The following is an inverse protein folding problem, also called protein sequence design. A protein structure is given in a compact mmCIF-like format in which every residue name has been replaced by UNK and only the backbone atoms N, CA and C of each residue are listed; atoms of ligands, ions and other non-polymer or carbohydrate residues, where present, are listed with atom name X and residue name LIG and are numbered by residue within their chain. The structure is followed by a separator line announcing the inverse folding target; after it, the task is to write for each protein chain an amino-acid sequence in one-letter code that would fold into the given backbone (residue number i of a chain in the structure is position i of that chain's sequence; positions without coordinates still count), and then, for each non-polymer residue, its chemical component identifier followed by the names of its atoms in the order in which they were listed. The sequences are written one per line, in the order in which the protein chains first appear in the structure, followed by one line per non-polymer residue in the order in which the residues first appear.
data_IF_936136993636
#
_entry.id   IF_936136993636
#
_cell.length_a   1.000
_cell.length_b   1.000
_cell.length_c   1.000
_cell.angle_alpha   90.00
_cell.angle_beta   90.00
_cell.angle_gamma   90.00
#
_symmetry.space_group_name_H-M   'P 1'
#
loop_
_entity.id
_entity.type
_entity.pdbx_description
1 polymer ?
#
# COMPACT_ATOMS: atom_id res chain seq x y z
N UNK A 1 -10.03 -18.84 15.11
CA UNK A 1 -10.44 -17.63 15.06
C UNK A 1 -11.34 -18.00 13.48
N UNK A 2 -12.63 -17.75 13.45
CA UNK A 2 -13.02 -17.74 12.26
C UNK A 2 -13.63 -16.67 11.64
N UNK A 3 -12.91 -15.30 12.31
CA UNK A 3 -12.87 -13.99 11.97
C UNK A 3 -11.65 -14.04 10.81
N UNK A 4 -10.48 -14.38 11.05
CA UNK A 4 -9.28 -14.63 10.42
C UNK A 4 -9.85 -15.43 9.16
N UNK A 5 -10.42 -16.93 9.61
CA UNK A 5 -10.67 -17.43 8.30
C UNK A 5 -11.25 -16.81 7.17
N UNK A 6 -11.98 -15.46 7.38
CA UNK A 6 -13.37 -15.33 6.78
C UNK A 6 -12.56 -13.88 5.91
N UNK A 7 -11.78 -13.23 6.98
CA UNK A 7 -10.83 -12.33 6.65
C UNK A 7 -10.61 -11.84 4.70
N UNK A 8 -11.37 -11.37 3.80
CA UNK A 8 -11.05 -12.17 2.33
C UNK A 8 -9.20 -11.27 2.22
N UNK A 9 -8.69 -10.48 3.31
CA UNK A 9 -7.23 -9.95 2.96
C UNK A 9 -6.56 -11.73 3.17
N UNK A 10 -7.02 -12.40 3.65
CA UNK A 10 -6.38 -13.60 4.39
C UNK A 10 -5.79 -14.52 2.84
N UNK A 11 -6.38 -14.36 2.20
CA UNK A 11 -6.34 -15.55 0.65
C UNK A 11 -4.88 -14.30 0.05
N UNK A 12 -4.32 -13.28 0.09
CA UNK A 12 -3.12 -12.86 0.00
C UNK A 12 -2.07 -13.32 0.36
N UNK A 13 -2.09 -14.30 1.75
CA UNK A 13 -0.71 -15.00 2.30
C UNK A 13 -0.36 -15.89 1.72
N UNK A 14 0.98 -16.01 1.75
CA UNK A 14 1.64 -16.89 1.54
C UNK A 14 3.08 -17.44 2.78
N UNK A 15 2.44 -18.42 3.66
CA UNK A 15 2.75 -19.19 4.76
C UNK A 15 4.42 -18.55 5.11
N UNK A 16 5.17 -17.98 5.84
CA UNK A 16 6.29 -17.76 5.77
C UNK A 16 6.93 -16.40 4.57
N UNK A 17 6.37 -16.08 3.60
CA UNK A 17 6.80 -14.93 2.47
C UNK A 17 6.05 -14.09 2.76
N UNK A 18 4.63 -14.36 2.46
CA UNK A 18 3.46 -13.04 2.37
C UNK A 18 2.56 -13.04 3.90
N UNK A 19 2.65 -12.16 4.28
CA UNK A 19 1.74 -11.81 5.76
C UNK A 19 0.52 -10.65 5.46
N UNK A 20 -0.68 -10.54 5.63
CA UNK A 20 -1.25 -9.10 5.78
C UNK A 20 -1.43 -8.76 7.32
N UNK A 21 -1.06 -7.57 7.82
CA UNK A 21 -0.80 -7.28 9.12
C UNK A 21 -1.32 -5.78 8.79
N UNK A 22 -1.67 -5.47 10.75
CA UNK A 22 -1.99 -3.94 10.64
C UNK A 22 -0.86 -3.09 10.51
N UNK A 23 -1.22 -1.58 9.68
CA UNK A 23 0.35 -1.01 9.57
C UNK A 23 -0.20 0.70 10.37
N UNK A 24 0.00 1.04 9.75
CA UNK A 24 -0.37 2.61 10.33
C UNK A 24 -1.14 3.08 10.46
N UNK A 25 -2.19 3.88 11.78
CA UNK A 25 -3.85 4.22 11.89
C UNK A 25 -4.44 3.07 11.44
N UNK A 26 -4.12 1.81 11.51
CA UNK A 26 -5.14 0.69 11.13
C UNK A 26 -5.47 0.21 10.17
N UNK A 27 -4.44 1.31 8.99
CA UNK A 27 -4.67 0.40 7.68
C UNK A 27 -3.55 -0.91 7.16
N UNK A 28 -4.34 -2.11 6.48
CA UNK A 28 -3.69 -2.97 6.11
C UNK A 28 -2.90 -2.87 5.26
N UNK A 29 -1.55 -3.71 5.66
CA UNK A 29 -0.43 -3.81 5.43
C UNK A 29 0.01 -5.30 4.64
N UNK A 30 0.49 -5.31 3.67
CA UNK A 30 1.39 -6.94 3.05
C UNK A 30 2.81 -6.45 3.52
N UNK A 31 2.94 -7.71 3.98
CA UNK A 31 4.40 -7.90 4.87
C UNK A 31 5.11 -9.02 3.66
N UNK A 32 5.97 -9.02 2.36
CA UNK A 32 6.81 -9.60 1.90
C UNK A 32 8.20 -9.95 3.01
N UNK A 33 8.68 -11.27 2.60
CA UNK A 33 9.41 -11.25 3.95
C UNK A 33 10.60 -12.52 2.82
N UNK A 34 11.77 -12.75 2.34
CA UNK A 34 12.53 -13.53 1.47
C UNK A 34 14.03 -13.57 1.48
N UNK A 35 14.42 -14.17 1.67
CA UNK A 35 16.14 -14.33 1.42
C UNK A 35 16.93 -12.98 0.78
N UNK A 36 15.96 -12.39 -0.52
CA UNK A 36 16.16 -11.90 -1.41
C UNK A 36 16.23 -10.39 -0.55
N UNK A 37 14.85 -10.06 0.14
CA UNK A 37 14.70 -8.81 0.78
C UNK A 37 13.02 -8.65 1.52
N UNK A 38 13.44 -7.97 2.29
CA UNK A 38 11.77 -7.61 3.00
C UNK A 38 11.46 -5.97 2.47
N UNK A 39 9.79 -6.53 2.14
CA UNK A 39 9.15 -5.17 1.91
C UNK A 39 7.66 -4.97 1.99
N UNK A 40 6.77 -3.94 1.86
CA UNK A 40 5.77 -3.50 2.25
C UNK A 40 4.93 -2.93 1.73
N UNK A 41 3.84 -3.53 1.17
CA UNK A 41 2.69 -2.69 0.76
C UNK A 41 1.70 -2.43 1.09
N UNK A 42 1.23 -0.91 1.35
CA UNK A 42 -0.51 -0.98 1.84
C UNK A 42 -1.20 -1.45 0.58
N UNK A 43 -2.87 -2.26 1.97
CA UNK A 43 -3.85 -2.16 0.14
C UNK A 43 -4.43 -0.87 0.10
N UNK A 44 -4.21 0.03 0.77
CA UNK A 44 -4.27 1.47 0.55
C UNK A 44 -4.03 1.94 -0.54
N UNK A 45 -4.61 2.37 -1.84
CA UNK A 45 -3.76 2.36 -2.97
C UNK A 45 -2.93 1.55 -3.53
N UNK A 46 -2.71 0.07 -2.97
CA UNK A 46 -1.89 -0.91 -3.38
C UNK A 46 -0.21 -0.01 -3.94
N UNK A 47 0.48 0.63 -2.52
CA UNK A 47 1.56 1.53 -2.26
C UNK A 47 2.65 0.73 -1.43
N UNK A 48 3.18 0.80 -2.47
CA UNK A 48 4.62 0.11 -1.50
C UNK A 48 5.56 0.75 -1.13
N UNK A 49 4.95 0.67 0.00
CA UNK A 49 5.90 1.77 1.30
C UNK A 49 7.14 1.24 1.79
N UNK A 50 7.86 0.67 1.42
CA UNK A 50 8.92 -0.18 1.99
C UNK A 50 10.03 -1.15 1.20
N UNK A 51 10.78 -1.14 0.68
CA UNK A 51 11.51 -2.15 0.30
C UNK A 51 13.33 -2.08 0.15
N UNK A 52 13.61 -2.81 1.03
CA UNK A 52 14.88 -3.34 1.82
C UNK A 52 15.35 -4.82 1.04
N UNK A 53 16.69 -4.58 0.13
CA UNK A 53 17.25 -5.60 -0.20
C UNK A 53 18.01 -5.97 1.03
N UNK A 54 18.29 -7.71 1.02
CA UNK A 54 19.17 -8.36 1.60
C UNK A 54 20.37 -7.44 1.89
N UNK A 55 20.79 -7.12 3.07
CA UNK A 55 22.12 -6.97 3.35
C UNK A 55 22.30 -5.18 2.88
N UNK A 56 21.07 -4.47 2.58
CA UNK A 56 21.06 -3.33 2.34
C UNK A 56 19.73 -2.46 3.08
N UNK A 57 20.43 -1.23 3.23
CA UNK A 57 18.92 -0.32 4.08
C UNK A 57 17.90 0.02 2.85
N UNK A 58 16.83 0.64 3.71
CA UNK A 58 15.34 0.84 3.08
C UNK A 58 16.23 1.74 1.73
N UNK A 59 15.01 1.28 1.20
CA UNK A 59 15.32 2.27 -0.75
C UNK A 59 14.49 3.55 -1.01
N UNK A 60 13.53 3.28 -0.39
CA UNK A 60 12.22 4.00 -0.66
C UNK A 60 12.13 5.04 0.58
N UNK A 61 11.89 6.03 -0.15
CA UNK A 61 11.20 7.75 0.94
C UNK A 61 10.14 7.71 1.83
N UNK A 62 9.52 7.93 2.60
CA UNK A 62 8.02 8.17 3.02
C UNK A 62 8.23 9.30 3.98
N UNK A 63 7.45 10.12 2.95
CA UNK A 63 7.30 11.59 3.97
C UNK A 63 6.83 11.27 5.74
N UNK A 64 7.09 12.09 6.39
CA UNK A 64 6.68 11.95 7.94
C UNK A 64 5.09 12.46 8.06
N UNK A 65 4.81 13.52 7.05
CA UNK A 65 3.76 14.22 6.86
C UNK A 65 2.56 12.84 6.15
N UNK A 66 2.84 12.02 5.31
CA UNK A 66 1.54 11.20 5.47
C UNK A 66 0.55 10.66 5.99
N UNK A 67 -0.72 11.25 5.60
CA UNK A 67 -1.62 11.05 6.21
C UNK A 67 -2.61 9.75 6.21
N UNK A 68 -1.95 8.53 7.28
CA UNK A 68 -2.75 6.97 7.16
C UNK A 68 -4.39 6.91 7.14
N UNK A 69 -4.64 7.85 6.14
CA UNK A 69 -6.23 7.62 6.50
C UNK A 69 -6.96 7.13 5.41
N UNK A 70 -8.02 6.58 5.33
CA UNK A 70 -8.89 6.20 4.10
C UNK A 70 -9.47 7.64 3.47
N UNK A 71 -9.42 7.69 1.82
CA UNK A 71 -9.36 9.14 1.46
C UNK A 71 -8.30 9.83 1.15
N UNK A 72 -7.25 9.62 1.82
CA UNK A 72 -6.30 10.18 1.29
C UNK A 72 -5.02 9.77 1.01
N UNK A 73 -4.38 10.04 0.46
CA UNK A 73 -2.90 9.07 -0.23
C UNK A 73 -1.69 9.37 0.92
N UNK A 74 -0.65 8.14 0.20
CA UNK A 74 0.30 7.94 1.66
C UNK A 74 1.57 8.69 0.50
N UNK A 75 2.27 9.58 1.30
CA UNK A 75 3.20 10.18 0.45
C UNK A 75 4.13 9.41 0.34
N UNK A 76 5.23 9.18 -0.69
CA UNK A 76 6.59 8.73 -0.80
C UNK A 76 6.12 7.43 -1.00
N UNK A 77 7.14 6.26 -1.51
CA UNK A 77 7.25 5.03 -1.94
C UNK A 77 6.92 5.12 -3.63
N UNK A 78 6.36 4.07 -4.07
CA UNK A 78 6.14 3.88 -5.16
C UNK A 78 4.76 3.80 -5.28
N UNK A 79 3.44 4.80 -5.64
CA UNK A 79 2.24 4.84 -5.54
C UNK A 79 1.84 4.14 -7.30
N UNK A 80 0.56 4.01 -6.99
CA UNK A 80 -0.84 3.72 -7.98
C UNK A 80 -1.20 4.61 -8.80
N UNK A 81 -0.78 5.33 -9.95
CA UNK A 81 -1.73 6.16 -10.41
C UNK A 81 -2.61 5.97 -11.74
N UNK A 82 -4.35 5.66 -11.52
CA UNK A 82 -5.14 5.55 -11.98
C UNK A 82 -6.40 5.67 -11.88
N UNK A 83 -6.72 6.06 -12.71
CA UNK A 83 -6.77 6.31 -14.62
C UNK A 83 -6.36 7.31 -15.32
N UNK A 84 -5.64 8.18 -14.32
CA UNK A 84 -4.65 9.23 -15.21
C UNK A 84 -3.80 9.96 -14.23
N UNK A 85 -2.77 10.30 -14.66
CA UNK A 85 -1.63 10.31 -13.93
C UNK A 85 -1.66 12.63 -13.90
N UNK A 86 -0.85 12.61 -12.79
CA UNK A 86 -1.39 13.92 -12.50
C UNK A 86 -2.70 15.07 -12.43
N UNK A 87 -2.43 16.28 -12.78
CA UNK A 87 -4.66 16.47 -13.23
C UNK A 87 -4.88 16.13 -14.16
N UNK A 88 -6.42 15.80 -13.73
CA UNK A 88 -7.11 15.52 -14.84
C UNK A 88 -7.19 16.86 -15.86
N UNK A 89 -7.06 16.65 -17.11
CA UNK A 89 -7.32 17.75 -18.04
C UNK A 89 -8.90 18.17 -17.75
N UNK A 90 -10.03 17.77 -17.95
CA UNK A 90 -10.92 18.11 -18.10
C UNK A 90 -11.67 18.16 -16.82
N UNK A 91 -11.40 18.10 -15.94
CA UNK A 91 -11.85 18.10 -14.25
C UNK A 91 -10.83 18.77 -13.41
N UNK A 92 -10.36 20.07 -13.21
CA UNK A 92 -9.59 20.37 -12.32
C UNK A 92 -9.76 19.78 -10.75
N UNK A 93 -11.65 19.40 -10.01
CA UNK A 93 -11.56 18.99 -8.98
C UNK A 93 -11.43 17.31 -8.95
N UNK A 94 -10.95 16.91 -9.77
CA UNK A 94 -10.55 15.49 -9.68
C UNK A 94 -9.34 15.30 -9.22
N UNK A 95 -9.32 14.22 -8.24
CA UNK A 95 -8.13 14.05 -7.55
C UNK A 95 -6.56 14.31 -8.30
N UNK A 96 -5.64 14.42 -7.98
CA UNK A 96 -4.14 14.35 -8.55
C UNK A 96 -4.02 12.60 -8.70
N UNK A 97 -3.66 12.12 -9.76
CA UNK A 97 -3.11 10.66 -10.37
C UNK A 97 -3.90 9.80 -9.90
N UNK A 98 -5.28 9.81 -10.04
CA UNK A 98 -6.77 9.12 -10.32
C UNK A 98 -6.89 8.96 -8.55
N UNK A 99 -7.57 7.57 -8.67
CA UNK A 99 -8.32 7.61 -8.05
C UNK A 99 -8.14 6.35 -6.91
N UNK A 100 -6.67 5.46 -7.25
CA UNK A 100 -6.93 3.75 -6.57
C UNK A 100 -5.80 4.76 -5.71
N UNK A 101 -4.69 5.31 -5.34
CA UNK A 101 -4.29 5.58 -4.85
C UNK A 101 -5.13 5.97 -3.26
N UNK A 102 -5.76 6.83 -3.23
CA UNK A 102 -6.94 6.80 -1.70
C UNK A 102 -8.08 5.88 -1.36
N UNK A 103 -7.69 4.27 -2.05
CA UNK A 103 -8.83 3.19 -1.89
C UNK A 103 -8.00 2.22 -1.30
N UNK A 104 -8.57 1.06 -0.48
CA UNK A 104 -8.30 0.12 -0.20
C UNK A 104 -8.15 -0.97 -2.00
N UNK A 105 -7.27 -1.32 -1.98
CA UNK A 105 -7.24 -2.35 -3.74
C UNK A 105 -7.60 -3.40 -3.58
N UNK A 106 -8.19 -3.91 -2.27
CA UNK A 106 -9.50 -5.02 -2.16
C UNK A 106 -10.61 -4.71 -2.20
N UNK A 107 -10.48 -3.46 -2.16
CA UNK A 107 -12.37 -2.84 -2.57
C UNK A 107 -12.28 -2.44 -3.94
N UNK A 108 -11.02 -2.94 -4.70
CA UNK A 108 -11.09 -2.09 -6.58
C UNK A 108 -11.74 -3.49 -7.53
#
# INVERSE_FOLDING_TARGET
MESSARDPDRRLEIPGVVEVVEGNSGLRKVRITSSACVGEMYLHGAHITSWRPAGEEEVLFLSRQSRWEDGHAIRGGIPICFPWFAHKADNPKAPDHGFVRTKASADA
#
